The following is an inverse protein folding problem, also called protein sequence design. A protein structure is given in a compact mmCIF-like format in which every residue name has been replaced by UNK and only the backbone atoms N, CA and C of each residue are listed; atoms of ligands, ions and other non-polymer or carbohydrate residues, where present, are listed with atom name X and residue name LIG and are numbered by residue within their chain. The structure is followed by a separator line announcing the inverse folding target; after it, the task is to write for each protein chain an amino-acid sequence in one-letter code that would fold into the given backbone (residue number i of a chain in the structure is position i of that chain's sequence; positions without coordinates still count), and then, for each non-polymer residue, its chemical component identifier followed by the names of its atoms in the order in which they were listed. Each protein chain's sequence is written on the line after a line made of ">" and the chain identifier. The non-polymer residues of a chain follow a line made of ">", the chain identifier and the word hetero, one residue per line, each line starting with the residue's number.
data_IF_452961182240
#
_entry.id   IF_452961182240
#
_cell.length_a   1.000
_cell.length_b   1.000
_cell.length_c   1.000
_cell.angle_alpha   90.00
_cell.angle_beta   90.00
_cell.angle_gamma   90.00
#
_symmetry.space_group_name_H-M   'P 1'
#
loop_
_entity.id
_entity.type
_entity.pdbx_description
1 polymer ?
#
# COMPACT_ATOMS: atom_id res chain seq x y z
N UNK A 1 -15.38 40.01 -2.35
CA UNK A 1 -14.41 39.12 -1.96
C UNK A 1 -14.39 37.79 -2.58
N UNK A 2 -13.45 37.09 -2.85
CA UNK A 2 -13.64 35.52 -2.98
C UNK A 2 -14.57 34.68 -2.28
N UNK A 3 -15.53 33.93 -2.77
CA UNK A 3 -16.14 32.84 -2.78
C UNK A 3 -15.63 31.45 -2.01
N UNK A 4 -14.85 31.20 -0.86
CA UNK A 4 -14.19 30.35 -1.02
C UNK A 4 -15.34 29.26 -0.27
N UNK A 5 -14.78 27.64 -0.91
CA UNK A 5 -16.02 26.34 -0.62
C UNK A 5 -15.17 26.38 1.20
N UNK A 6 -16.17 26.11 2.32
CA UNK A 6 -16.39 25.86 3.41
C UNK A 6 -15.53 25.00 3.80
N UNK A 7 -14.15 24.52 4.84
CA UNK A 7 -13.28 23.89 5.32
C UNK A 7 -14.63 22.84 5.54
N UNK A 8 -14.18 21.38 5.61
CA UNK A 8 -14.79 20.49 6.14
C UNK A 8 -13.76 19.57 6.71
N UNK A 9 -13.14 19.20 7.99
CA UNK A 9 -12.49 18.80 8.73
C UNK A 9 -13.01 17.27 8.41
N UNK A 10 -13.83 16.83 8.88
CA UNK A 10 -14.55 15.64 9.00
C UNK A 10 -14.83 15.46 7.40
N UNK A 11 -13.70 15.36 6.03
CA UNK A 11 -13.89 15.37 5.02
C UNK A 11 -13.45 13.84 4.43
N UNK A 12 -14.30 12.63 4.81
CA UNK A 12 -14.82 11.37 3.71
C UNK A 12 -15.19 11.32 2.85
N UNK A 13 -14.50 11.34 1.16
CA UNK A 13 -15.07 11.18 0.33
C UNK A 13 -14.15 10.41 -0.36
N UNK A 14 -15.00 9.58 -1.03
CA UNK A 14 -14.21 8.58 -1.94
C UNK A 14 -13.78 8.63 -3.30
N UNK A 15 -12.59 8.64 -3.76
CA UNK A 15 -11.86 9.29 -5.00
C UNK A 15 -11.31 7.68 -5.48
N UNK A 16 -11.74 7.73 -6.38
CA UNK A 16 -11.87 6.83 -7.16
C UNK A 16 -9.99 7.00 -7.95
N UNK A 17 -8.84 6.53 -7.68
CA UNK A 17 -7.52 6.50 -7.76
C UNK A 17 -6.86 5.33 -8.73
N UNK A 18 -6.43 5.64 -10.06
CA UNK A 18 -5.80 4.37 -10.11
C UNK A 18 -4.33 4.11 -9.36
N UNK A 19 -3.78 3.63 -9.21
CA UNK A 19 -2.70 3.25 -7.95
C UNK A 19 -1.02 3.76 -8.74
N UNK A 20 -1.05 3.09 -10.21
CA UNK A 20 -0.08 3.29 -10.96
C UNK A 20 0.24 5.03 -11.68
N UNK A 21 -0.80 5.85 -11.61
CA UNK A 21 -1.00 6.78 -11.74
C UNK A 21 0.07 7.77 -10.42
N UNK A 22 -0.34 7.24 -9.31
CA UNK A 22 -0.15 7.59 -7.99
C UNK A 22 1.48 7.28 -7.97
N UNK A 23 2.63 6.34 -8.33
CA UNK A 23 3.67 5.68 -8.15
C UNK A 23 4.49 6.72 -9.26
N UNK A 24 4.81 8.39 -8.85
CA UNK A 24 5.36 9.16 -9.32
C UNK A 24 6.86 9.44 -8.60
N UNK A 25 8.00 9.26 -9.85
CA UNK A 25 9.01 9.28 -9.69
C UNK A 25 9.45 10.09 -8.43
N UNK A 26 10.57 9.94 -7.79
CA UNK A 26 10.65 10.56 -6.71
C UNK A 26 10.10 10.98 -5.56
N UNK A 27 8.88 10.29 -5.05
CA UNK A 27 7.86 10.00 -4.01
C UNK A 27 8.57 8.55 -3.21
N UNK A 28 8.19 9.08 -1.98
CA UNK A 28 8.57 7.95 -1.14
C UNK A 28 7.79 6.56 -1.53
N UNK A 29 6.42 6.80 -2.13
CA UNK A 29 5.60 5.53 -2.55
C UNK A 29 6.60 4.78 -4.05
N UNK A 30 7.07 5.46 -4.53
CA UNK A 30 7.62 4.99 -5.94
C UNK A 30 8.85 4.17 -5.06
N UNK A 31 9.58 4.98 -4.46
CA UNK A 31 11.18 3.95 -4.06
C UNK A 31 11.04 2.65 -3.29
N UNK A 32 9.69 2.82 -2.47
CA UNK A 32 8.97 1.78 -1.47
C UNK A 32 8.57 0.59 -3.23
N UNK A 33 8.03 0.81 -3.74
CA UNK A 33 7.18 -0.02 -4.73
C UNK A 33 8.25 -0.78 -5.59
N UNK A 34 9.54 -0.07 -6.12
CA UNK A 34 11.16 0.08 -6.82
C UNK A 34 11.40 -1.40 -5.82
N UNK A 35 11.88 -1.00 -4.43
CA UNK A 35 12.43 -1.43 -3.80
C UNK A 35 11.66 -3.25 -3.59
N UNK A 36 10.51 -3.10 -3.18
CA UNK A 36 9.74 -4.37 -3.23
C UNK A 36 9.91 -5.25 -4.32
N UNK A 37 9.46 -4.85 -5.35
CA UNK A 37 8.95 -5.17 -6.66
C UNK A 37 10.44 -5.32 -7.24
N UNK A 38 11.36 -4.60 -7.58
CA UNK A 38 11.98 -4.88 -8.70
C UNK A 38 13.57 -5.34 -7.89
N UNK A 39 13.64 -5.05 -6.74
CA UNK A 39 15.16 -4.88 -5.84
C UNK A 39 15.17 -6.54 -4.86
N UNK A 40 14.01 -6.57 -4.35
CA UNK A 40 13.55 -7.55 -2.89
C UNK A 40 13.53 -9.09 -3.57
N UNK A 41 14.30 -9.92 -3.29
CA UNK A 41 14.22 -11.31 -3.70
C UNK A 41 12.97 -11.99 -3.14
N UNK A 42 11.72 -11.99 -3.06
CA UNK A 42 10.40 -12.13 -2.28
C UNK A 42 10.47 -13.80 -3.05
N UNK A 43 10.70 -14.38 -3.40
CA UNK A 43 10.46 -15.55 -3.79
C UNK A 43 10.85 -16.48 -3.03
N UNK A 44 11.87 -16.47 -1.96
CA UNK A 44 12.28 -16.89 -0.83
C UNK A 44 10.72 -17.16 0.30
N UNK A 45 9.92 -16.64 0.30
CA UNK A 45 8.66 -16.71 0.97
C UNK A 45 7.57 -17.53 0.32
N UNK A 46 7.72 -18.14 -1.14
CA UNK A 46 7.04 -18.86 -2.10
C UNK A 46 6.67 -20.29 -1.74
N UNK A 47 7.74 -20.91 -1.10
CA UNK A 47 7.49 -22.09 -0.71
C UNK A 47 6.53 -22.38 0.79
N UNK A 48 6.07 -21.25 1.97
CA UNK A 48 5.45 -20.97 3.19
C UNK A 48 4.39 -20.81 2.00
N UNK A 49 4.01 -20.25 1.15
CA UNK A 49 2.72 -21.02 0.87
C UNK A 49 2.05 -22.19 -0.07
N UNK A 50 1.25 -23.03 1.11
CA UNK A 50 0.27 -23.90 0.10
C UNK A 50 -0.79 -24.14 -0.30
N UNK A 51 -0.84 -22.89 -1.25
CA UNK A 51 -2.70 -22.85 -2.38
C UNK A 51 -2.65 -24.22 -2.88
N UNK A 52 -3.16 -25.39 -2.25
CA UNK A 52 -3.77 -26.45 -3.02
C UNK A 52 -4.84 -26.17 -3.53
N UNK A 53 -5.46 -25.98 -5.08
CA UNK A 53 -6.37 -26.41 -5.28
C UNK A 53 -7.98 -25.57 -5.34
N UNK A 54 -8.28 -25.05 -4.11
CA UNK A 54 -9.46 -24.92 -3.39
C UNK A 54 -9.57 -24.34 -2.40
N UNK A 55 -8.59 -22.84 -2.69
CA UNK A 55 -8.21 -22.11 -1.38
C UNK A 55 -8.18 -20.20 -2.37
N UNK A 56 -8.66 -19.36 -1.05
CA UNK A 56 -8.30 -18.45 -1.54
C UNK A 56 -6.95 -17.64 -2.20
N UNK A 57 -7.11 -16.76 -2.98
CA UNK A 57 -5.63 -16.21 -3.44
C UNK A 57 -5.23 -15.49 -2.66
N UNK A 58 -4.12 -16.19 -2.46
CA UNK A 58 -3.14 -15.22 -1.74
C UNK A 58 -2.45 -13.97 -1.99
N UNK A 59 -2.42 -13.20 -0.92
CA UNK A 59 -1.80 -11.99 -1.47
C UNK A 59 -0.48 -11.82 -1.33
N UNK A 60 0.14 -11.69 -2.60
CA UNK A 60 1.65 -11.38 -2.85
C UNK A 60 2.35 -10.39 -2.21
N UNK A 61 3.40 -10.93 -1.58
CA UNK A 61 4.18 -10.67 -0.27
C UNK A 61 5.19 -9.49 -0.80
N UNK A 62 4.96 -8.97 -1.97
CA UNK A 62 5.49 -7.33 -2.31
C UNK A 62 4.35 -6.54 -1.65
N UNK A 63 3.02 -6.78 -2.09
CA UNK A 63 2.15 -5.75 -1.55
C UNK A 63 1.56 -6.03 -0.09
N UNK A 64 2.18 -6.67 0.60
CA UNK A 64 2.29 -7.10 1.81
C UNK A 64 3.11 -5.99 2.77
N UNK A 65 3.98 -6.90 2.16
CA UNK A 65 5.63 -5.93 2.78
C UNK A 65 5.53 -4.48 2.50
N UNK A 66 4.52 -3.82 1.26
CA UNK A 66 4.77 -2.37 0.90
C UNK A 66 3.31 -1.87 1.69
N UNK A 67 2.42 -2.38 2.09
CA UNK A 67 1.28 -1.89 3.17
C UNK A 67 2.21 -1.89 4.94
N UNK A 68 3.02 -2.56 5.05
CA UNK A 68 3.59 -2.90 6.41
C UNK A 68 4.68 -1.81 6.33
N UNK A 69 5.07 -1.39 5.67
CA UNK A 69 5.93 -0.66 5.72
C UNK A 69 5.79 0.67 5.74
N UNK A 70 5.05 1.46 4.92
CA UNK A 70 4.36 2.38 4.27
C UNK A 70 3.82 2.90 5.56
N UNK A 71 2.70 1.76 6.41
CA UNK A 71 2.01 1.87 8.14
C UNK A 71 3.20 2.44 8.72
N UNK A 72 4.56 1.65 8.89
CA UNK A 72 5.53 2.43 9.67
C UNK A 72 5.85 3.59 9.58
N UNK A 73 6.28 4.27 8.17
CA UNK A 73 6.77 5.10 7.96
C UNK A 73 5.74 6.37 8.19
N UNK A 74 4.31 6.17 8.32
CA UNK A 74 3.05 6.69 8.58
C UNK A 74 3.08 6.98 10.59
N UNK A 75 3.67 6.36 11.17
CA UNK A 75 4.06 5.57 12.37
C UNK A 75 3.19 4.85 13.15
N UNK A 76 2.30 4.23 11.88
CA UNK A 76 1.28 3.35 12.73
C UNK A 76 2.07 1.97 13.28
N UNK A 77 1.84 1.51 14.37
CA UNK A 77 2.86 0.45 15.25
C UNK A 77 1.96 -0.36 15.29
N UNK A 78 0.60 -0.62 15.22
CA UNK A 78 -0.54 -1.91 15.54
C UNK A 78 -0.53 -2.38 14.30
N UNK A 79 -1.00 -3.52 13.59
CA UNK A 79 -1.70 -4.08 12.90
C UNK A 79 -2.73 -3.90 12.88
N UNK A 80 -3.49 -3.72 14.05
CA UNK A 80 -4.73 -3.15 14.26
C UNK A 80 -5.02 -1.98 13.57
N UNK A 81 -4.15 -1.02 13.19
CA UNK A 81 -4.75 0.20 12.73
C UNK A 81 -4.54 0.00 10.82
N UNK A 82 -3.81 -0.69 10.87
CA UNK A 82 -4.06 -1.32 9.22
C UNK A 82 -4.62 -2.27 8.92
N UNK A 83 -4.89 -2.73 9.14
CA UNK A 83 -6.69 -3.87 8.84
C UNK A 83 -7.99 -2.92 8.55
#
# INVERSE_FOLDING_TARGET
>A
MPKFIPYNHDQNSMVAINFRDQLQSGTFGHAMHYLTHEKLALSIFYCAYHNKDSCRSVCNPAILLSVVLFARSKGIMSSREIE
#
